data_IF_137373591372
#
_entry.id   IF_137373591372
#
_cell.length_a   1.000
_cell.length_b   1.000
_cell.length_c   1.000
_cell.angle_alpha   90.00
_cell.angle_beta   90.00
_cell.angle_gamma   90.00
#
_symmetry.space_group_name_H-M   'P 1'
#
loop_
_entity.id
_entity.type
_entity.pdbx_description
1 polymer ?
#
# COMPACT_ATOMS: atom_id res chain seq x y z
N UNK A 1 -2.00 20.31 -15.71
CA UNK A 1 -1.25 18.77 -15.14
C UNK A 1 -1.84 17.96 -14.44
N UNK A 2 -2.14 16.63 -14.67
CA UNK A 2 -3.37 15.80 -14.28
C UNK A 2 -1.94 14.64 -13.22
N UNK A 3 -2.95 14.26 -12.25
CA UNK A 3 -2.03 13.48 -11.29
C UNK A 3 -2.29 12.01 -12.13
N UNK A 4 -1.23 11.51 -12.18
CA UNK A 4 -0.89 10.68 -13.16
C UNK A 4 -1.09 9.05 -11.73
N UNK A 5 -0.53 9.54 -10.82
CA UNK A 5 -0.35 8.33 -10.25
C UNK A 5 0.41 8.54 -8.52
N UNK A 6 0.77 7.66 -7.91
CA UNK A 6 1.75 7.66 -6.28
C UNK A 6 2.79 6.33 -6.46
N UNK A 7 3.81 7.15 -6.26
CA UNK A 7 4.87 6.39 -6.03
C UNK A 7 5.86 6.57 -4.44
N UNK A 8 6.06 5.34 -3.99
CA UNK A 8 6.92 5.26 -2.84
C UNK A 8 8.22 5.20 -2.88
N UNK A 9 9.35 5.83 -2.34
CA UNK A 9 10.62 5.67 -2.50
C UNK A 9 11.01 4.38 -0.88
N UNK A 10 11.21 2.91 -1.73
CA UNK A 10 11.60 2.76 -0.95
C UNK A 10 12.90 1.73 -0.48
N UNK A 11 13.51 1.65 0.43
CA UNK A 11 14.39 1.19 0.80
C UNK A 11 15.57 -0.57 0.71
N UNK A 12 14.49 -1.37 0.55
CA UNK A 12 14.90 -2.40 0.15
C UNK A 12 13.33 -2.89 -0.38
N UNK A 13 13.69 -2.88 -1.97
CA UNK A 13 12.93 -3.06 -2.81
C UNK A 13 12.18 -4.72 -2.93
N UNK A 14 13.12 -5.72 -2.95
CA UNK A 14 13.05 -7.20 -2.86
C UNK A 14 11.61 -7.26 -1.69
N UNK A 15 11.82 -6.66 -0.44
CA UNK A 15 10.76 -7.13 0.54
C UNK A 15 9.86 -6.26 0.43
N UNK A 16 9.56 -4.87 -0.54
CA UNK A 16 8.67 -4.17 -1.03
C UNK A 16 7.87 -4.85 -2.04
N UNK A 17 8.82 -5.55 -2.66
CA UNK A 17 7.71 -6.12 -4.11
C UNK A 17 7.09 -7.28 -3.41
N UNK A 18 7.83 -7.98 -2.65
CA UNK A 18 6.99 -9.40 -2.30
C UNK A 18 5.59 -8.72 -1.21
N UNK A 19 5.91 -7.97 -0.60
CA UNK A 19 4.76 -7.76 0.20
C UNK A 19 3.59 -7.11 -0.53
N UNK A 20 4.02 -6.08 -1.77
CA UNK A 20 2.93 -5.58 -2.33
C UNK A 20 2.04 -6.59 -3.05
N UNK A 21 3.32 -8.02 -3.74
CA UNK A 21 2.41 -8.57 -4.97
C UNK A 21 1.64 -9.74 -4.08
N UNK A 22 2.36 -10.12 -2.94
CA UNK A 22 2.20 -11.30 -2.24
C UNK A 22 0.99 -11.45 -1.26
N UNK A 23 1.15 -10.20 -0.54
CA UNK A 23 -0.13 -10.10 0.64
C UNK A 23 -1.02 -9.32 -0.21
N UNK A 24 -0.81 -8.17 -0.86
CA UNK A 24 -1.32 -7.49 -1.50
C UNK A 24 -2.36 -7.62 -2.82
N UNK A 25 -1.84 -8.79 -2.93
CA UNK A 25 -2.53 -9.76 -4.40
C UNK A 25 -2.01 -7.97 -5.44
N UNK A 26 -0.54 -7.00 -5.58
CA UNK A 26 -0.82 -6.22 -6.73
C UNK A 26 -0.47 -6.84 -8.00
N UNK A 27 -0.47 -7.08 -8.86
CA UNK A 27 -0.20 -7.50 -10.55
C UNK A 27 1.59 -6.88 -10.95
N UNK A 28 2.39 -7.21 -9.41
CA UNK A 28 3.70 -6.72 -10.49
C UNK A 28 4.34 -7.62 -11.18
N UNK A 29 4.64 -7.62 -12.24
CA UNK A 29 5.64 -8.37 -13.28
C UNK A 29 6.87 -7.75 -12.99
N UNK A 30 7.91 -7.22 -12.37
CA UNK A 30 8.90 -6.88 -12.40
C UNK A 30 9.68 -7.86 -11.34
N UNK A 31 10.36 -8.37 -11.54
CA UNK A 31 11.86 -9.13 -10.12
C UNK A 31 11.80 -8.20 -9.26
N UNK A 32 12.38 -8.85 -7.82
CA UNK A 32 12.84 -8.77 -6.77
C UNK A 32 13.94 -7.70 -6.68
N UNK A 33 14.66 -7.81 -7.93
CA UNK A 33 16.05 -7.26 -7.66
C UNK A 33 16.18 -5.85 -8.97
N UNK A 34 14.63 -5.75 -9.30
CA UNK A 34 14.26 -4.73 -9.78
C UNK A 34 14.77 -3.45 -9.57
N UNK A 35 15.19 -2.33 -10.40
CA UNK A 35 15.34 -0.72 -9.42
C UNK A 35 14.07 -0.17 -9.49
N UNK A 36 13.05 -0.49 -9.93
CA UNK A 36 11.69 0.56 -9.93
C UNK A 36 10.65 -0.67 -10.28
N UNK A 37 9.52 -0.43 -9.63
CA UNK A 37 8.22 -0.81 -10.32
C UNK A 37 6.94 -0.21 -10.80
N UNK A 38 6.88 -0.21 -11.92
CA UNK A 38 5.65 0.54 -12.17
C UNK A 38 4.49 -0.28 -12.99
N UNK A 39 3.34 0.28 -12.16
CA UNK A 39 1.93 -0.59 -12.09
C UNK A 39 1.27 0.25 -12.57
N UNK A 40 0.34 -0.06 -13.63
CA UNK A 40 -0.44 0.86 -14.28
C UNK A 40 -2.10 -0.15 -14.09
N UNK A 41 -2.61 0.27 -12.82
CA UNK A 41 -4.43 -0.23 -13.14
C UNK A 41 -5.24 0.71 -12.71
N UNK A 42 -6.38 0.15 -13.55
CA UNK A 42 -7.67 1.40 -13.36
C UNK A 42 -7.29 2.68 -14.34
N UNK A 43 -6.36 3.21 -14.92
CA UNK A 43 -6.04 4.70 -14.98
C UNK A 43 -5.01 5.11 -13.40
N UNK A 44 -4.97 4.39 -12.59
CA UNK A 44 -4.06 4.37 -11.92
C UNK A 44 -2.56 4.07 -11.84
N UNK A 45 -1.51 5.26 -11.60
CA UNK A 45 -0.02 4.55 -11.54
C UNK A 45 0.56 3.81 -10.45
N UNK A 46 1.08 3.16 -9.82
CA UNK A 46 1.56 2.84 -8.59
C UNK A 46 2.96 2.58 -8.93
N UNK A 47 3.94 3.10 -8.33
CA UNK A 47 5.58 2.64 -8.70
C UNK A 47 6.13 2.73 -7.19
N UNK A 48 7.42 1.89 -7.10
CA UNK A 48 7.78 1.54 -6.35
C UNK A 48 9.35 2.14 -6.90
N UNK A 49 10.18 3.17 -6.18
CA UNK A 49 11.84 3.22 -6.82
C UNK A 49 12.29 3.37 -5.43
N UNK A 50 13.35 2.69 -5.82
CA UNK A 50 15.10 2.82 -4.76
C UNK A 50 15.24 3.75 -4.55
N UNK A 51 15.78 4.00 -3.45
CA UNK A 51 15.91 5.53 -2.49
C UNK A 51 17.33 5.67 -2.80
N UNK A 52 18.22 4.93 -2.88
CA UNK A 52 19.80 5.12 -3.67
C UNK A 52 19.67 5.49 -4.66
N UNK A 53 18.73 4.86 -6.00
CA UNK A 53 18.49 5.14 -6.98
C UNK A 53 18.18 6.93 -7.37
N UNK A 54 17.14 7.12 -6.84
CA UNK A 54 15.96 8.28 -6.83
C UNK A 54 17.39 9.24 -6.31
N UNK A 55 18.16 9.18 -5.11
CA UNK A 55 19.02 10.39 -4.30
C UNK A 55 20.39 10.31 -5.54
N UNK A 56 20.38 9.48 -6.38
CA UNK A 56 21.63 9.14 -7.09
C UNK A 56 21.03 10.01 -8.54
N UNK A 57 20.07 10.06 -9.15
CA UNK A 57 19.66 11.16 -9.98
C UNK A 57 19.34 12.44 -9.82
N UNK A 58 18.58 12.54 -8.33
CA UNK A 58 18.86 13.77 -7.99
C UNK A 58 19.81 14.77 -7.55
N UNK A 59 20.79 14.06 -7.25
CA UNK A 59 21.83 14.53 -6.64
C UNK A 59 21.44 14.87 -5.38
N UNK A 60 20.79 14.81 -4.43
CA UNK A 60 20.23 15.26 -3.32
C UNK A 60 20.43 13.97 -2.32
N UNK A 61 19.99 14.27 -1.17
CA UNK A 61 19.83 13.24 -0.13
C UNK A 61 18.58 14.03 0.49
N UNK A 62 17.73 12.86 1.07
CA UNK A 62 16.35 13.01 1.55
C UNK A 62 16.36 12.42 3.37
N UNK A 63 15.55 12.51 3.55
CA UNK A 63 15.32 12.24 5.42
C UNK A 63 13.93 11.10 4.86
N UNK A 64 13.92 9.56 5.74
CA UNK A 64 12.63 9.17 5.43
C UNK A 64 12.29 8.69 7.04
N UNK A 65 11.14 8.71 7.16
CA UNK A 65 10.45 8.06 8.29
C UNK A 65 10.82 7.02 8.57
N UNK A 66 11.61 6.32 9.78
CA UNK A 66 12.15 5.19 10.51
C UNK A 66 10.99 4.31 10.96
N UNK A 67 9.71 4.58 11.18
CA UNK A 67 8.45 3.67 11.67
C UNK A 67 7.28 3.98 10.87
N UNK A 68 6.07 3.06 11.17
CA UNK A 68 4.70 3.29 10.94
C UNK A 68 4.91 5.36 11.03
N UNK A 69 4.36 6.09 9.36
CA UNK A 69 4.25 7.18 9.54
C UNK A 69 2.62 8.14 8.59
N UNK A 70 2.52 8.93 9.13
CA UNK A 70 1.15 9.19 8.99
C UNK A 70 1.44 10.23 7.78
N UNK A 71 2.15 10.56 6.73
CA UNK A 71 2.38 11.47 6.09
C UNK A 71 1.40 11.55 4.89
N UNK A 72 1.12 9.99 4.84
CA UNK A 72 0.03 9.70 3.45
C UNK A 72 -0.50 8.34 3.39
N UNK A 73 -1.47 7.73 2.84
CA UNK A 73 -2.16 6.71 3.07
C UNK A 73 -2.40 6.36 1.70
N UNK A 74 -2.01 4.69 1.08
CA UNK A 74 -2.52 4.18 -0.26
C UNK A 74 -3.78 3.36 0.85
N UNK A 75 -4.84 3.90 -0.44
CA UNK A 75 -6.35 3.33 0.22
C UNK A 75 -6.80 2.80 -0.87
N UNK A 76 -7.16 1.44 -0.55
CA UNK A 76 -7.18 -0.06 -0.96
C UNK A 76 -9.37 0.27 -0.66
N UNK A 77 -9.41 -0.64 -1.76
CA UNK A 77 -11.10 -0.87 -1.84
C UNK A 77 -11.43 -2.28 -1.99
N UNK A 78 -12.61 -2.77 -1.23
CA UNK A 78 -12.97 -4.00 -1.25
C UNK A 78 -14.49 -4.24 -1.66
N UNK A 79 -14.81 -4.87 -1.85
CA UNK A 79 -16.49 -5.31 -2.11
C UNK A 79 -17.60 -4.68 -1.35
N UNK A 80 -17.09 -5.01 0.01
CA UNK A 80 -18.59 -5.12 1.12
C UNK A 80 -17.85 -4.92 2.25
N UNK A 81 -18.40 -4.58 3.61
CA UNK A 81 -17.94 -4.73 4.87
C UNK A 81 -17.58 -6.37 4.74
N UNK A 82 -18.28 -6.91 4.67
CA UNK A 82 -17.39 -8.46 5.04
C UNK A 82 -16.04 -8.45 4.64
N UNK A 83 -16.10 -8.14 3.25
CA UNK A 83 -14.62 -8.20 2.89
C UNK A 83 -13.37 -7.76 3.33
N UNK A 84 -14.04 -6.27 4.04
CA UNK A 84 -12.93 -5.36 4.56
C UNK A 84 -12.64 -6.91 5.89
N UNK A 85 -13.48 -6.83 6.50
CA UNK A 85 -13.23 -8.02 7.53
C UNK A 85 -12.15 -8.99 7.37
N UNK A 86 -12.49 -9.95 6.04
CA UNK A 86 -11.66 -10.79 5.57
C UNK A 86 -10.46 -10.35 4.93
N UNK A 87 -10.06 -9.67 4.42
CA UNK A 87 -9.06 -8.90 3.80
C UNK A 87 -7.94 -8.29 5.33
N UNK A 88 -8.80 -7.93 6.05
CA UNK A 88 -7.70 -7.46 7.38
C UNK A 88 -6.96 -8.36 7.93
N UNK A 89 -7.89 -10.17 7.96
CA UNK A 89 -7.25 -10.96 8.65
C UNK A 89 -6.44 -11.86 7.84
N UNK A 90 -6.62 -11.78 6.32
CA UNK A 90 -5.78 -12.58 5.26
C UNK A 90 -4.35 -11.70 5.30
N UNK A 91 -4.29 -10.35 5.31
CA UNK A 91 -3.14 -9.75 5.05
C UNK A 91 -2.27 -9.59 6.18
N UNK A 92 -2.95 -9.49 7.48
CA UNK A 92 -2.23 -9.71 8.89
C UNK A 92 -1.75 -11.32 8.73
N UNK A 93 -2.20 -12.17 8.45
CA UNK A 93 -1.41 -13.72 7.93
C UNK A 93 -0.53 -13.61 7.60
N UNK A 94 -0.32 -13.08 6.29
CA UNK A 94 0.66 -12.86 5.45
C UNK A 94 1.79 -11.70 5.67
N UNK A 95 1.76 -11.78 6.93
CA UNK A 95 2.78 -10.41 7.39
C UNK A 95 2.50 -8.90 7.36
N UNK A 96 1.35 -8.35 7.34
CA UNK A 96 0.75 -6.85 7.17
C UNK A 96 1.01 -6.72 8.65
N UNK A 97 1.51 -5.41 9.28
CA UNK A 97 1.19 -4.60 10.23
C UNK A 97 0.46 -4.60 10.82
N UNK A 98 -0.35 -4.84 11.60
CA UNK A 98 -1.73 -4.32 12.70
C UNK A 98 -1.57 -2.95 12.80
N UNK A 99 -2.45 -1.60 12.13
CA UNK A 99 -2.78 -0.13 13.18
C UNK A 99 -3.90 -0.35 13.27
N UNK A 100 -5.22 -0.57 12.41
CA UNK A 100 -6.75 0.05 13.53
C UNK A 100 -7.53 -1.51 12.48
N UNK A 101 -7.95 -2.37 13.71
CA UNK A 101 -9.25 -3.06 12.96
C UNK A 101 -10.36 -2.81 12.41
N UNK A 102 -10.96 -3.39 11.50
CA UNK A 102 -12.01 -3.39 11.09
C UNK A 102 -13.05 -2.31 11.84
N UNK A 103 -13.44 -1.29 11.62
CA UNK A 103 -14.57 -0.30 12.65
C UNK A 103 -15.60 -0.08 11.27
N UNK A 104 -16.62 0.12 11.35
CA UNK A 104 -17.91 0.93 10.87
C UNK A 104 -17.50 2.80 11.56
N UNK A 105 -17.34 2.99 10.57
CA UNK A 105 -17.54 4.68 10.93
C UNK A 105 -19.27 5.14 10.38
N UNK A 106 -18.85 6.39 11.77
CA UNK A 106 -20.55 7.10 11.25
C UNK A 106 -20.54 7.62 9.99
N UNK A 107 -19.39 8.23 8.71
CA UNK A 107 -20.15 8.35 7.81
C UNK A 107 -20.21 7.35 6.27
N UNK A 108 -20.47 6.12 7.54
CA UNK A 108 -20.84 5.06 6.30
C UNK A 108 -20.09 3.87 6.41
N UNK A 109 -18.37 4.14 5.84
CA UNK A 109 -17.49 3.22 5.66
C UNK A 109 -17.19 2.33 6.54
N UNK A 110 -16.97 1.01 6.36
CA UNK A 110 -16.01 0.07 7.04
C UNK A 110 -14.35 0.03 6.42
N UNK A 111 -13.99 -0.20 7.84
CA UNK A 111 -12.19 0.20 7.23
C UNK A 111 -11.10 0.11 8.51
N UNK A 112 -10.30 -0.48 7.60
CA UNK A 112 -9.18 -0.80 8.66
C UNK A 112 -7.73 -0.35 7.79
N UNK A 113 -6.83 -0.49 9.06
CA UNK A 113 -5.43 0.05 8.58
C UNK A 113 -4.26 -1.07 9.12
N UNK A 114 -3.49 -1.03 8.13
CA UNK A 114 -2.41 -2.33 8.26
C UNK A 114 -0.84 -0.98 7.65
N UNK A 115 0.26 -1.80 8.10
CA UNK A 115 1.37 -1.04 7.41
C UNK A 115 2.33 -2.15 6.93
N UNK A 116 2.95 -1.45 5.53
CA UNK A 116 4.08 -2.43 5.08
C UNK A 116 5.00 -2.42 5.51
N UNK A 117 6.00 -3.12 5.07
CA UNK A 117 7.61 -3.29 6.18
C UNK A 117 8.11 -2.28 6.15
N UNK A 118 7.95 -0.78 5.49
CA UNK A 118 8.82 0.45 5.58
C UNK A 118 7.93 1.16 6.20
N UNK A 119 6.78 1.13 6.64
CA UNK A 119 5.82 1.48 7.47
C UNK A 119 4.84 2.64 7.30
N UNK A 120 5.02 2.26 5.78
CA UNK A 120 3.80 3.26 4.96
C UNK A 120 2.58 2.61 5.20
N UNK A 121 1.30 3.57 5.37
CA UNK A 121 -0.06 3.35 5.85
C UNK A 121 -1.15 2.97 4.73
N UNK A 122 -1.57 1.66 5.10
CA UNK A 122 -2.66 1.14 3.92
C UNK A 122 -3.96 1.23 4.81
N UNK A 123 -4.81 1.93 3.63
CA UNK A 123 -6.48 1.59 4.06
C UNK A 123 -7.20 0.53 3.28
N UNK A 124 -7.66 -0.42 3.55
CA UNK A 124 -8.72 -0.94 3.09
C UNK A 124 -10.06 -1.19 3.72
N UNK A 125 -10.94 -0.45 2.49
CA UNK A 125 -12.43 0.13 2.62
C UNK A 125 -13.57 -0.34 1.95
N UNK A 126 -14.79 -0.22 2.36
CA UNK A 126 -15.88 0.00 1.66
C UNK A 126 -16.77 0.50 2.39
N UNK A 127 -17.84 1.07 1.46
CA UNK A 127 -18.75 1.96 1.72
C UNK A 127 -19.97 1.10 1.17
N UNK A 128 -19.65 -0.28 0.49
CA UNK A 128 -21.41 -0.97 0.84
C UNK A 128 -21.25 -2.25 2.03
N UNK A 129 -22.60 -1.87 2.78
CA UNK A 129 -22.44 -3.31 3.29
C UNK A 129 -22.24 -4.17 3.02
N UNK A 130 -23.21 -4.25 1.73
CA UNK A 130 -23.72 -6.03 1.33
C UNK A 130 -25.39 -6.12 1.32
N UNK A 131 -25.08 -7.29 0.81
CA UNK A 131 -26.54 -7.85 0.34
C UNK A 131 -26.82 -9.34 1.85
N UNK A 132 -27.55 -9.16 2.58
CA UNK A 132 -27.74 -10.26 3.48
C UNK A 132 -28.25 -11.68 2.70
#
# INVERSE_FOLDING_TARGET
MRLDGFGIFVKDMAVMVRFYKDVLNFEIKESENTSNVYLEKNGTLFLLYRRTDFEKMTNNRFHYAKNINGHYEIALSVENYAAVDRAFEEVISKGAVPVMKPTTEEWGQRTCYVADPEGNLIEIGSFTEGAD
#
